data_IF_371370714565
#
_entry.id   IF_371370714565
#
_cell.length_a   1.000
_cell.length_b   1.000
_cell.length_c   1.000
_cell.angle_alpha   90.00
_cell.angle_beta   90.00
_cell.angle_gamma   90.00
#
_symmetry.space_group_name_H-M   'P 1'
#
loop_
_entity.id
_entity.type
_entity.pdbx_description
1 polymer ?
#
# COMPACT_ATOMS: atom_id res chain seq x y z
N UNK A 1 7.97 -12.12 -20.74
CA UNK A 1 7.32 -13.10 -19.67
C UNK A 1 7.96 -13.38 -18.51
N UNK A 2 9.28 -13.65 -19.09
CA UNK A 2 10.62 -13.88 -18.21
C UNK A 2 10.42 -12.86 -17.11
N UNK A 3 10.48 -12.01 -17.47
CA UNK A 3 11.03 -10.74 -16.51
C UNK A 3 9.53 -10.71 -15.31
N UNK A 4 8.54 -10.15 -15.57
CA UNK A 4 7.34 -10.13 -14.85
C UNK A 4 7.24 -11.67 -14.22
N UNK A 5 7.63 -12.92 -14.47
CA UNK A 5 7.91 -14.07 -13.43
C UNK A 5 8.66 -13.79 -12.57
N UNK A 6 9.53 -13.69 -12.87
CA UNK A 6 11.20 -12.92 -11.91
C UNK A 6 10.18 -11.88 -10.45
N UNK A 7 9.63 -11.09 -10.83
CA UNK A 7 9.40 -10.01 -10.02
C UNK A 7 7.94 -10.73 -9.46
N UNK A 8 7.34 -11.59 -9.85
CA UNK A 8 6.11 -12.24 -9.29
C UNK A 8 6.16 -13.53 -8.55
N UNK A 9 7.46 -14.17 -9.23
CA UNK A 9 8.17 -15.32 -8.02
C UNK A 9 8.31 -14.68 -6.58
N UNK A 10 7.78 -15.48 -5.66
CA UNK A 10 7.70 -15.74 -3.96
C UNK A 10 9.15 -16.07 -3.51
N UNK A 11 9.58 -15.78 -2.55
CA UNK A 11 10.76 -16.63 -1.63
C UNK A 11 10.02 -17.47 -1.02
N UNK A 12 9.79 -18.62 -0.74
CA UNK A 12 9.93 -19.86 -0.40
C UNK A 12 10.23 -19.89 1.22
N UNK A 13 9.88 -19.89 2.21
CA UNK A 13 10.88 -20.44 3.75
C UNK A 13 10.46 -21.98 3.89
N UNK A 14 11.35 -22.44 4.32
CA UNK A 14 11.76 -23.86 4.74
C UNK A 14 10.88 -24.75 5.28
N UNK A 15 10.06 -23.74 6.12
CA UNK A 15 9.21 -24.59 6.73
C UNK A 15 7.38 -24.18 6.41
N UNK A 16 6.44 -24.81 5.84
CA UNK A 16 4.81 -23.90 5.33
C UNK A 16 4.54 -23.22 6.56
N UNK A 17 4.81 -23.00 7.82
CA UNK A 17 4.43 -22.68 8.81
C UNK A 17 5.25 -21.37 9.18
N UNK A 18 6.09 -21.03 8.74
CA UNK A 18 6.89 -19.54 8.21
C UNK A 18 6.32 -19.10 7.52
N UNK A 19 6.14 -19.20 6.01
CA UNK A 19 5.28 -18.15 5.23
C UNK A 19 3.63 -18.41 5.73
N UNK A 20 2.90 -19.18 6.70
CA UNK A 20 2.04 -18.77 7.34
C UNK A 20 2.00 -17.60 8.18
N UNK A 21 3.09 -17.70 9.34
CA UNK A 21 3.06 -16.23 10.44
C UNK A 21 3.42 -15.42 9.48
N UNK A 22 4.43 -15.20 8.57
CA UNK A 22 4.56 -14.08 7.53
C UNK A 22 3.30 -13.69 6.89
N UNK A 23 2.10 -14.04 6.74
CA UNK A 23 0.99 -14.03 5.90
C UNK A 23 -0.06 -13.21 6.62
N UNK A 24 -0.20 -13.61 8.18
CA UNK A 24 -0.86 -12.51 9.14
C UNK A 24 -0.11 -11.14 9.20
N UNK A 25 0.79 -10.70 8.95
CA UNK A 25 1.05 -9.15 8.98
C UNK A 25 0.63 -8.89 7.51
N UNK A 26 0.66 -9.52 6.63
CA UNK A 26 0.34 -8.80 4.85
C UNK A 26 -1.02 -9.00 5.07
N UNK A 27 -1.53 -9.86 5.47
CA UNK A 27 -3.39 -9.44 5.39
C UNK A 27 -3.66 -8.55 6.44
N UNK A 28 -3.26 -8.54 7.50
CA UNK A 28 -3.22 -7.48 8.28
C UNK A 28 -3.16 -5.82 7.68
N UNK A 29 -2.06 -5.57 7.25
CA UNK A 29 -1.46 -4.45 6.64
C UNK A 29 -2.66 -4.31 5.67
N UNK A 30 -2.25 -4.80 4.18
CA UNK A 30 -3.31 -5.39 3.45
C UNK A 30 -4.57 -4.79 3.82
N UNK A 31 -5.08 -5.34 4.66
CA UNK A 31 -6.41 -4.99 5.50
C UNK A 31 -6.94 -3.29 5.79
N UNK A 32 -5.62 -2.89 7.16
CA UNK A 32 -5.53 -1.93 7.39
C UNK A 32 -5.32 -0.23 5.94
N UNK A 33 -5.35 -0.56 5.03
CA UNK A 33 -4.26 -0.19 4.17
C UNK A 33 -5.62 -0.09 3.14
N UNK A 34 -6.39 -0.83 3.16
CA UNK A 34 -7.52 -0.93 1.88
C UNK A 34 -8.80 -0.84 2.48
N UNK A 35 -8.97 -0.86 4.00
CA UNK A 35 -10.81 -0.30 4.40
C UNK A 35 -10.47 0.54 5.40
N UNK A 36 -9.71 0.90 5.86
CA UNK A 36 -9.14 2.40 6.63
C UNK A 36 -8.40 3.29 6.12
N UNK A 37 -7.53 3.29 6.08
CA UNK A 37 -6.36 4.66 5.48
C UNK A 37 -7.06 4.84 4.33
N UNK A 38 -7.21 3.89 3.23
CA UNK A 38 -7.41 4.22 1.53
C UNK A 38 -8.89 4.47 1.46
N UNK A 39 -9.67 3.66 1.95
CA UNK A 39 -11.45 3.97 2.06
C UNK A 39 -11.60 5.15 2.45
N UNK A 40 -10.87 5.77 3.47
CA UNK A 40 -11.03 7.67 3.48
C UNK A 40 -10.71 8.51 2.64
N UNK A 41 -9.63 7.87 1.72
CA UNK A 41 -9.29 9.23 0.50
C UNK A 41 -9.53 8.74 -0.86
N UNK A 42 -9.89 7.50 -1.33
CA UNK A 42 -10.09 6.84 -2.21
C UNK A 42 -11.32 6.00 -2.19
N UNK A 43 -12.17 6.59 -3.16
CA UNK A 43 -13.71 6.05 -3.51
C UNK A 43 -13.67 4.69 -4.07
N UNK A 44 -13.78 3.59 -3.26
CA UNK A 44 -14.11 2.33 -3.22
C UNK A 44 -15.72 1.89 -2.64
N UNK A 45 -15.93 0.63 -2.73
CA UNK A 45 -18.00 -0.07 -2.59
C UNK A 45 -17.61 0.16 -1.17
N UNK A 46 -16.59 0.01 -0.49
CA UNK A 46 -16.45 -0.49 1.17
C UNK A 46 -15.78 1.33 1.85
N UNK A 47 -15.78 2.59 1.00
CA UNK A 47 -15.65 4.26 1.69
C UNK A 47 -16.95 4.51 2.47
N UNK A 48 -16.34 5.00 3.75
CA UNK A 48 -17.38 5.57 4.24
C UNK A 48 -18.08 7.02 3.24
N UNK A 49 -19.77 6.84 3.55
CA UNK A 49 -21.12 7.04 2.76
C UNK A 49 -20.77 8.55 3.49
N UNK A 50 -20.04 9.30 4.50
CA UNK A 50 -19.82 10.51 4.85
C UNK A 50 -19.09 11.23 3.92
N UNK A 51 -18.09 10.37 3.49
CA UNK A 51 -17.08 11.23 2.63
C UNK A 51 -17.77 11.60 0.82
N UNK A 52 -18.54 10.68 0.80
CA UNK A 52 -19.42 11.35 -0.57
C UNK A 52 -18.32 10.89 -2.04
N UNK A 53 -17.77 10.20 -1.72
CA UNK A 53 -17.14 9.65 -2.82
C UNK A 53 -17.16 8.54 -3.96
N UNK A 54 -17.23 8.96 -5.32
CA UNK A 54 -17.76 8.20 -6.50
C UNK A 54 -16.11 7.31 -6.59
N UNK A 55 -16.89 6.42 -7.52
CA UNK A 55 -15.52 5.36 -7.54
C UNK A 55 -14.51 6.20 -8.38
N UNK A 56 -13.03 5.58 -7.45
CA UNK A 56 -12.16 6.23 -7.87
C UNK A 56 -11.79 7.70 -7.83
N UNK A 57 -12.62 8.33 -7.17
CA UNK A 57 -12.55 9.49 -6.97
C UNK A 57 -11.28 10.27 -5.78
N UNK A 58 -11.17 10.83 -5.74
CA UNK A 58 -10.14 11.39 -4.70
C UNK A 58 -10.59 12.41 -3.80
N UNK A 59 -10.47 12.42 -2.43
CA UNK A 59 -11.33 13.21 -1.41
C UNK A 59 -10.83 14.89 -1.81
N UNK A 60 -11.43 15.52 -1.77
CA UNK A 60 -11.33 16.80 -2.28
C UNK A 60 -10.25 17.49 -1.17
N UNK A 61 -10.37 17.35 -0.54
CA UNK A 61 -8.78 18.31 0.45
C UNK A 61 -7.60 17.36 -0.06
N UNK A 62 -7.57 16.00 -0.06
CA UNK A 62 -5.92 15.74 -0.51
C UNK A 62 -5.14 16.28 -1.51
N UNK A 63 -6.15 16.32 -2.54
CA UNK A 63 -4.73 17.21 -3.50
C UNK A 63 -4.21 18.41 -2.67
N UNK A 64 -4.86 19.30 -2.40
CA UNK A 64 -4.75 20.60 -1.47
C UNK A 64 -3.63 20.69 -0.26
N UNK A 65 -3.75 19.26 0.80
CA UNK A 65 -2.40 18.79 1.30
C UNK A 65 -1.31 18.26 0.88
N UNK A 66 -1.57 17.68 -0.56
CA UNK A 66 -0.10 17.43 -1.51
C UNK A 66 0.18 18.58 -1.92
N UNK A 67 -0.25 19.41 -2.60
CA UNK A 67 -0.21 20.85 -2.79
C UNK A 67 0.95 21.37 -1.73
N UNK A 68 0.88 21.68 -0.50
CA UNK A 68 1.41 21.74 0.46
C UNK A 68 2.76 21.48 0.75
N UNK A 69 2.79 20.00 0.47
CA UNK A 69 4.43 19.59 0.15
C UNK A 69 4.97 20.36 -0.35
N UNK A 70 5.06 21.21 -0.95
CA UNK A 70 5.94 21.62 -2.04
C UNK A 70 6.42 21.07 -3.55
N UNK A 71 7.74 21.69 -4.11
CA UNK A 71 8.69 20.67 -4.92
C UNK A 71 7.70 20.38 -6.00
N UNK A 72 7.80 18.80 -5.97
CA UNK A 72 7.33 18.31 -7.41
C UNK A 72 5.89 17.71 -7.07
N UNK A 73 5.30 17.47 -5.75
CA UNK A 73 4.62 17.66 -5.30
C UNK A 73 2.79 18.83 -5.43
N UNK A 74 3.89 19.65 -5.47
CA UNK A 74 2.68 21.23 -6.06
C UNK A 74 2.96 21.26 -7.58
N UNK A 75 3.93 20.83 -8.30
CA UNK A 75 3.46 20.25 -9.32
C UNK A 75 2.11 19.80 -10.05
N UNK A 76 2.14 18.68 -9.67
CA UNK A 76 0.89 17.95 -9.84
C UNK A 76 0.25 17.40 -8.99
N UNK A 77 -0.64 18.01 -8.45
CA UNK A 77 -1.20 17.66 -6.60
C UNK A 77 -1.96 16.56 -6.78
N UNK A 78 -2.69 17.10 -7.71
CA UNK A 78 -3.92 15.61 -7.79
C UNK A 78 -3.68 14.83 -8.50
N UNK A 79 -2.13 14.73 -9.45
CA UNK A 79 -1.70 13.14 -10.04
C UNK A 79 -1.10 12.63 -8.90
N UNK A 80 -0.16 13.53 -7.87
CA UNK A 80 0.29 12.51 -6.86
C UNK A 80 -0.74 12.13 -5.59
N UNK A 81 -2.08 13.19 -5.55
CA UNK A 81 -2.82 12.67 -4.49
C UNK A 81 -3.60 11.34 -5.28
N UNK A 82 -3.73 10.87 -6.70
CA UNK A 82 -4.38 10.13 -6.84
C UNK A 82 -3.68 8.75 -6.91
N UNK A 83 -2.36 8.73 -7.31
CA UNK A 83 -1.38 7.86 -6.67
C UNK A 83 -1.12 7.45 -5.44
N UNK A 84 -1.24 8.50 -4.63
CA UNK A 84 -1.35 7.98 -3.14
C UNK A 84 -2.02 7.29 -2.44
N UNK A 85 -3.36 8.25 -2.90
CA UNK A 85 -4.85 7.44 -2.82
C UNK A 85 -5.25 5.93 -3.12
N UNK A 86 -4.63 5.99 -4.02
CA UNK A 86 -4.65 4.47 -5.00
C UNK A 86 -3.95 3.34 -4.03
N UNK A 87 -2.82 3.65 -4.48
CA UNK A 87 -1.15 2.81 -3.58
C UNK A 87 -2.03 2.47 -2.26
N UNK A 88 -2.78 3.26 -1.16
CA UNK A 88 -2.73 2.64 0.08
C UNK A 88 -4.36 1.87 -0.57
N UNK A 89 -5.12 2.35 -1.08
CA UNK A 89 -5.94 1.50 -1.48
C UNK A 89 -6.51 0.14 -2.07
N UNK A 90 -6.07 0.57 -3.57
CA UNK A 90 -5.55 -0.14 -4.65
C UNK A 90 -4.86 -1.44 -4.24
N UNK A 91 -3.76 -0.69 -3.79
CA UNK A 91 -2.32 -1.30 -3.19
C UNK A 91 -3.04 -2.41 -2.23
N UNK A 92 -3.55 -1.62 -0.93
CA UNK A 92 -3.74 -2.57 -0.09
C UNK A 92 -4.34 -3.91 -0.07
N UNK A 93 -5.17 -3.79 -1.46
CA UNK A 93 -6.10 -4.78 -1.49
C UNK A 93 -5.06 -6.46 -1.94
N UNK A 94 -3.98 -5.41 -3.00
CA UNK A 94 -3.35 -5.95 -3.65
C UNK A 94 -2.20 -7.15 -2.94
N UNK A 95 -1.99 -6.56 -2.10
CA UNK A 95 -1.05 -6.40 -0.48
C UNK A 95 -1.91 -7.89 0.36
N UNK A 96 -2.88 -7.47 0.65
CA UNK A 96 -3.91 -8.26 1.42
C UNK A 96 -4.10 -10.03 0.50
N UNK A 97 -4.29 -9.82 -0.71
CA UNK A 97 -4.55 -11.27 -1.69
C UNK A 97 -2.67 -11.81 -2.12
N UNK A 98 -1.85 -11.25 -1.55
CA UNK A 98 -0.55 -11.16 -2.33
C UNK A 98 -0.47 -11.26 -3.72
N UNK A 99 -1.13 -10.59 -4.33
CA UNK A 99 -0.89 -10.35 -5.88
C UNK A 99 -0.09 -9.44 -6.13
N UNK A 100 0.69 -9.17 -7.07
CA UNK A 100 2.16 -8.21 -7.38
C UNK A 100 2.79 -7.82 -6.55
N UNK A 101 3.02 -8.25 -5.47
CA UNK A 101 3.00 -8.20 -3.81
C UNK A 101 4.54 -7.30 -4.02
N UNK A 102 5.54 -7.80 -4.55
CA UNK A 102 7.01 -7.14 -4.58
C UNK A 102 6.71 -5.34 -5.22
N UNK A 103 5.73 -5.21 -6.30
CA UNK A 103 5.37 -3.98 -6.80
C UNK A 103 4.61 -3.05 -6.33
N UNK A 104 3.47 -3.82 -5.48
CA UNK A 104 2.49 -3.75 -4.40
C UNK A 104 3.44 -2.53 -3.20
N UNK A 105 4.32 -3.27 -2.91
CA UNK A 105 4.79 -2.82 -1.99
C UNK A 105 5.57 -1.59 -2.11
N UNK A 106 6.21 -1.92 -3.13
CA UNK A 106 7.19 -0.84 -3.70
C UNK A 106 6.42 0.71 -3.93
N UNK A 107 5.44 0.22 -4.17
CA UNK A 107 4.51 1.88 -4.09
C UNK A 107 4.27 2.29 -2.71
N UNK A 108 3.29 1.12 -2.02
CA UNK A 108 3.40 1.41 -0.48
C UNK A 108 4.27 2.25 -0.14
N UNK A 109 5.58 2.08 -0.30
CA UNK A 109 6.48 2.07 0.74
C UNK A 109 6.82 3.55 0.39
N UNK A 110 6.53 3.90 -1.06
CA UNK A 110 6.94 5.19 -1.42
C UNK A 110 5.75 6.22 -0.98
N UNK A 111 4.54 5.54 -0.50
CA UNK A 111 3.60 6.92 0.10
C UNK A 111 3.49 6.97 1.30
N UNK A 112 4.35 5.68 1.99
CA UNK A 112 4.58 5.60 3.39
C UNK A 112 5.61 6.58 3.49
N UNK A 113 6.27 6.50 2.70
CA UNK A 113 7.71 7.74 3.02
C UNK A 113 7.55 9.42 2.73
N UNK A 114 6.38 9.82 2.02
CA UNK A 114 5.65 10.83 1.98
C UNK A 114 5.14 10.90 3.01
N UNK A 115 4.14 9.94 3.50
CA UNK A 115 3.36 10.06 4.58
C UNK A 115 4.06 10.70 6.06
N UNK A 116 5.40 9.82 6.26
CA UNK A 116 6.09 10.03 7.14
C UNK A 116 6.65 11.64 7.45
N UNK A 117 7.53 11.97 5.83
CA UNK A 117 8.43 12.82 6.13
C UNK A 117 7.64 14.17 5.43
N UNK A 118 6.57 14.15 4.67
CA UNK A 118 5.67 15.33 4.31
C UNK A 118 4.66 16.04 5.39
N UNK A 119 3.62 14.88 5.38
CA UNK A 119 2.70 15.17 6.37
C UNK A 119 2.65 14.70 7.44
N UNK A 120 2.84 14.41 8.51
CA UNK A 120 3.33 13.75 9.90
C UNK A 120 4.49 13.60 10.72
N UNK A 121 5.56 14.17 10.34
CA UNK A 121 6.98 14.56 10.97
C UNK A 121 6.90 15.65 11.65
N UNK A 122 6.45 16.79 11.17
CA UNK A 122 5.86 17.80 12.03
C UNK A 122 4.60 17.93 13.23
N UNK A 123 3.88 16.88 12.86
CA UNK A 123 3.02 16.59 13.80
C UNK A 123 3.80 16.04 15.23
N UNK A 124 4.70 15.77 15.27
CA UNK A 124 5.55 14.10 16.21
C UNK A 124 5.73 12.78 15.47
N UNK A 125 6.02 11.95 16.52
CA UNK A 125 6.53 11.02 16.12
C UNK A 125 5.05 10.06 16.41
N UNK A 126 4.58 10.36 17.28
CA UNK A 126 3.30 9.55 17.94
C UNK A 126 2.31 9.49 16.22
N UNK A 127 2.12 10.32 15.79
CA UNK A 127 1.53 10.78 14.28
C UNK A 127 2.22 10.26 13.09
N UNK A 128 3.75 9.54 13.37
CA UNK A 128 4.53 9.01 12.07
C UNK A 128 4.31 7.38 11.78
N UNK A 129 3.58 6.76 13.45
CA UNK A 129 3.71 5.53 13.86
C UNK A 129 3.00 4.29 12.97
N UNK A 130 1.81 4.64 12.69
CA UNK A 130 0.99 4.09 11.69
C UNK A 130 1.98 3.88 10.54
N UNK A 131 2.41 4.77 9.73
CA UNK A 131 3.13 5.09 8.39
C UNK A 131 4.25 4.14 8.55
N UNK A 132 5.00 4.47 9.45
CA UNK A 132 6.27 3.66 9.80
C UNK A 132 5.94 2.20 10.01
N UNK A 133 4.76 1.84 10.64
CA UNK A 133 4.19 0.26 10.54
C UNK A 133 4.05 -0.23 9.45
N UNK A 134 3.57 0.57 8.43
CA UNK A 134 3.37 -0.13 7.09
C UNK A 134 4.44 0.08 6.05
N UNK A 135 5.11 0.97 6.70
CA UNK A 135 6.37 0.88 6.07
C UNK A 135 7.61 -0.20 6.04
N UNK A 136 7.62 -0.96 7.49
CA UNK A 136 8.58 -1.73 7.91
C UNK A 136 7.43 -2.92 7.74
N UNK A 137 6.32 -3.25 7.53
CA UNK A 137 5.76 -4.57 7.28
C UNK A 137 6.28 -5.07 5.55
N UNK A 138 5.73 -3.68 4.62
CA UNK A 138 6.06 -3.76 3.21
C UNK A 138 7.42 -3.99 2.60
N UNK A 139 8.34 -3.74 3.62
CA UNK A 139 9.97 -4.02 3.14
C UNK A 139 10.61 -4.97 3.15
N UNK A 140 9.33 -6.00 4.31
CA UNK A 140 9.61 -7.32 4.31
C UNK A 140 9.02 -7.74 2.65
N UNK A 141 7.77 -7.45 2.49
CA UNK A 141 7.17 -8.15 1.17
C UNK A 141 7.68 -7.88 -0.08
N UNK A 142 8.49 -6.64 -0.12
CA UNK A 142 9.19 -6.39 -0.83
C UNK A 142 10.24 -6.93 -1.32
N UNK A 143 11.16 -7.80 -0.67
CA UNK A 143 12.04 -8.49 -0.53
C UNK A 143 11.28 -10.18 -0.97
N UNK A 144 10.86 -11.19 0.06
CA UNK A 144 10.43 -12.44 0.23
C UNK A 144 9.23 -12.09 -0.80
N UNK A 145 8.66 -10.86 -0.97
CA UNK A 145 7.26 -11.24 -2.02
C UNK A 145 6.23 -12.08 -1.10
N UNK A 146 4.88 -12.78 -2.08
CA UNK A 146 4.00 -13.34 -1.22
C UNK A 146 3.76 -14.42 -0.04
N UNK A 147 5.40 -15.28 -0.08
CA UNK A 147 5.50 -16.34 0.36
C UNK A 147 3.93 -17.39 -0.47
N UNK A 148 4.03 -18.74 0.45
CA UNK A 148 3.07 -19.73 0.30
C UNK A 148 2.03 -19.30 0.37
N UNK A 149 1.22 -18.18 0.79
CA UNK A 149 0.09 -18.13 0.95
C UNK A 149 -0.30 -16.70 0.44
N UNK A 150 -0.42 -16.59 -1.21
CA UNK A 150 -0.47 -15.61 -1.94
C UNK A 150 -0.90 -16.09 -3.28
N UNK A 151 -1.32 -15.22 -4.30
CA UNK A 151 -1.93 -15.26 -5.47
C UNK A 151 -0.70 -15.00 -6.43
N UNK A 152 0.71 -14.66 -6.06
CA UNK A 152 1.70 -14.66 -6.94
C UNK A 152 2.49 -15.98 -6.43
N UNK A 153 2.63 -16.76 -5.47
CA UNK A 153 2.78 -18.28 -5.63
C UNK A 153 1.85 -18.75 -6.55
N UNK A 154 0.81 -19.16 -6.41
CA UNK A 154 -0.23 -19.79 -7.78
C UNK A 154 0.20 -19.38 -9.58
N UNK A 155 0.34 -18.23 -9.10
CA UNK A 155 0.72 -17.46 -10.35
C UNK A 155 2.21 -18.07 -11.08
N UNK A 156 3.05 -18.20 -10.18
CA UNK A 156 4.11 -18.73 -10.28
C UNK A 156 4.42 -19.94 -10.39
N UNK A 157 3.66 -20.65 -10.26
CA UNK A 157 3.80 -22.73 -10.03
C UNK A 157 3.27 -22.76 -11.32
N UNK A 158 2.50 -22.14 -12.75
CA UNK A 158 1.97 -22.43 -14.07
C UNK A 158 3.19 -22.25 -15.10
#
# INVERSE_FOLDING_TARGET
MKLLTRITKPILLPNWSQDLFLTIPRIVCGYLLAFDFGAAKFGMPWSPIDNNLGLFEVAFWFPNDVASYGGIFAIAPAFFAWMGAFAEAVGGIFLLLGLQTRVTSFLIICTMLVAIFMQQINNGLWNCLAAMGFLWITMFYLILGSGKFGIDYLLSKK
#
